data_IF_449548256193
#
_entry.id   IF_449548256193
#
_cell.length_a   1.000
_cell.length_b   1.000
_cell.length_c   1.000
_cell.angle_alpha   90.00
_cell.angle_beta   90.00
_cell.angle_gamma   90.00
#
_symmetry.space_group_name_H-M   'P 1'
#
loop_
_entity.id
_entity.type
_entity.pdbx_description
1 polymer ?
#
# COMPACT_ATOMS: atom_id res chain seq x y z
N UNK A 1 -9.39 -23.63 5.38
CA UNK A 1 -8.51 -22.59 5.21
C UNK A 1 -7.40 -23.70 4.73
N UNK A 2 -6.31 -23.89 5.91
CA UNK A 2 -5.20 -24.74 4.74
C UNK A 2 -5.41 -25.25 3.93
N UNK A 3 -6.37 -26.16 3.50
CA UNK A 3 -6.46 -26.50 2.36
C UNK A 3 -6.97 -25.45 0.76
N UNK A 4 -7.21 -24.79 1.41
CA UNK A 4 -7.09 -23.71 -0.25
C UNK A 4 -5.41 -23.77 -0.70
N UNK A 5 -4.70 -23.40 0.13
CA UNK A 5 -3.27 -22.84 0.00
C UNK A 5 -2.10 -24.19 -0.35
N UNK A 6 -2.66 -25.74 -0.12
CA UNK A 6 -1.92 -26.53 0.01
C UNK A 6 -1.09 -27.13 -1.45
N UNK A 7 -1.78 -27.15 -2.27
CA UNK A 7 -1.73 -28.14 -3.30
C UNK A 7 -1.71 -26.47 -4.82
N UNK A 8 -0.26 -27.05 -5.24
CA UNK A 8 0.29 -25.83 -6.25
C UNK A 8 -0.98 -25.27 -7.38
N UNK A 9 -1.50 -26.50 -7.82
CA UNK A 9 -2.81 -26.72 -8.75
C UNK A 9 -4.00 -25.88 -8.10
N UNK A 10 -3.92 -26.18 -6.69
CA UNK A 10 -5.61 -25.78 -6.18
C UNK A 10 -4.99 -23.79 -5.96
N UNK A 11 -3.84 -24.12 -5.51
CA UNK A 11 -3.61 -22.57 -5.19
C UNK A 11 -3.54 -21.78 -6.23
N UNK A 12 -3.60 -21.83 -7.43
CA UNK A 12 -3.54 -21.03 -8.55
C UNK A 12 -5.03 -21.00 -9.19
N UNK A 13 -5.57 -22.04 -8.97
CA UNK A 13 -7.09 -21.92 -9.29
C UNK A 13 -8.03 -21.22 -8.09
N UNK A 14 -8.01 -20.98 -6.41
CA UNK A 14 -7.77 -20.45 -5.42
C UNK A 14 -7.66 -18.90 -5.71
N UNK A 15 -6.21 -18.48 -6.02
CA UNK A 15 -5.89 -17.13 -6.75
C UNK A 15 -6.59 -16.55 -7.56
N UNK A 16 -6.92 -17.47 -8.68
CA UNK A 16 -7.96 -16.88 -9.89
C UNK A 16 -9.11 -16.66 -9.40
N UNK A 17 -9.62 -17.01 -8.53
CA UNK A 17 -10.82 -16.72 -8.04
C UNK A 17 -10.84 -15.68 -6.83
N UNK A 18 -9.63 -14.97 -6.52
CA UNK A 18 -9.32 -14.06 -5.18
C UNK A 18 -9.16 -14.25 -3.73
N UNK A 19 -9.12 -16.05 -3.63
CA UNK A 19 -8.88 -16.86 -2.62
C UNK A 19 -7.18 -17.11 -2.58
N UNK A 20 -6.72 -16.39 -1.40
CA UNK A 20 -5.31 -16.58 -1.35
C UNK A 20 -5.09 -16.22 0.56
N UNK A 21 -4.28 -16.35 0.70
CA UNK A 21 -3.19 -16.48 1.86
C UNK A 21 -1.60 -15.70 1.31
N UNK A 22 -1.12 -14.61 2.03
CA UNK A 22 0.17 -14.48 1.04
C UNK A 22 1.37 -13.91 2.52
N UNK A 23 1.96 -14.16 2.53
CA UNK A 23 3.46 -13.54 3.62
C UNK A 23 4.37 -12.76 2.56
N UNK A 24 4.26 -11.47 3.33
CA UNK A 24 5.19 -10.43 2.69
C UNK A 24 6.42 -10.83 2.20
N UNK A 25 7.19 -12.05 2.79
CA UNK A 25 8.51 -12.57 2.62
C UNK A 25 8.39 -13.39 1.23
N UNK A 26 7.27 -13.85 0.86
CA UNK A 26 7.40 -14.51 -0.59
C UNK A 26 6.15 -13.61 -1.70
N UNK A 27 6.23 -12.70 -1.48
CA UNK A 27 5.31 -11.70 -2.36
C UNK A 27 6.47 -10.54 -3.61
N UNK A 28 6.13 -10.17 -4.35
CA UNK A 28 6.90 -9.25 -5.38
C UNK A 28 7.83 -7.67 -4.50
N UNK A 29 8.78 -7.82 -4.22
CA UNK A 29 9.39 -6.61 -3.82
C UNK A 29 9.64 -5.70 -5.02
N UNK A 30 9.18 -4.64 -4.72
CA UNK A 30 9.54 -3.56 -5.94
C UNK A 30 9.61 -1.92 -5.78
N UNK A 31 10.00 -1.12 -6.56
CA UNK A 31 9.94 0.13 -5.66
C UNK A 31 8.57 0.29 -6.16
N UNK A 32 8.50 1.54 -4.80
CA UNK A 32 6.85 2.49 -5.26
C UNK A 32 7.06 3.92 -4.55
N UNK A 33 6.20 4.44 -4.97
CA UNK A 33 6.30 5.91 -4.70
C UNK A 33 6.66 6.54 -3.43
N UNK A 34 6.70 5.52 -2.33
CA UNK A 34 6.81 5.93 -1.23
C UNK A 34 7.98 4.73 -0.14
N UNK A 35 8.82 4.04 -1.20
CA UNK A 35 9.57 3.26 -0.61
C UNK A 35 9.50 2.28 -1.71
N UNK A 36 9.84 0.83 -0.58
CA UNK A 36 10.52 -0.64 -0.72
C UNK A 36 8.85 -1.04 -0.95
N UNK A 37 8.30 -2.01 -1.57
CA UNK A 37 6.71 -2.13 -0.95
C UNK A 37 6.71 -3.86 -1.45
N UNK A 38 6.24 -4.60 -0.54
CA UNK A 38 6.34 -5.85 -0.73
C UNK A 38 4.39 -6.14 -0.86
N UNK A 39 3.98 -6.55 -2.45
CA UNK A 39 2.72 -6.29 -2.91
C UNK A 39 1.82 -7.50 -2.24
N UNK A 40 0.86 -7.57 -1.32
CA UNK A 40 -0.13 -8.78 -0.78
C UNK A 40 -0.99 -9.29 -1.43
N UNK A 41 -1.47 -8.20 -2.00
CA UNK A 41 -2.75 -7.82 -3.35
C UNK A 41 -2.66 -7.12 -3.75
N UNK A 42 -2.83 -7.19 -5.25
CA UNK A 42 -3.34 -6.31 -6.03
C UNK A 42 -4.30 -6.36 -7.29
N UNK A 43 -4.72 -5.66 -8.35
CA UNK A 43 -5.54 -6.50 -9.95
C UNK A 43 -4.64 -7.00 -9.89
N UNK A 44 -3.32 -6.49 -10.60
CA UNK A 44 -1.85 -7.23 -11.39
C UNK A 44 -1.57 -8.60 -11.26
N UNK A 45 -1.70 -8.29 -9.66
CA UNK A 45 -1.00 -9.99 -8.84
C UNK A 45 -1.88 -10.88 -8.88
N UNK A 46 -3.38 -10.80 -8.61
CA UNK A 46 -4.41 -11.83 -9.00
C UNK A 46 -5.00 -11.70 -10.64
N UNK A 47 -4.98 -10.94 -11.21
CA UNK A 47 -5.25 -10.68 -12.66
C UNK A 47 -7.09 -10.62 -12.34
N UNK A 48 -7.50 -10.17 -11.60
CA UNK A 48 -8.58 -9.92 -11.21
C UNK A 48 -9.29 -8.79 -10.62
N UNK A 49 -10.11 -7.70 -10.54
CA UNK A 49 -10.73 -6.91 -9.78
C UNK A 49 -10.34 -7.24 -8.61
N UNK A 50 -9.61 -6.15 -7.74
CA UNK A 50 -10.30 -6.67 -5.90
C UNK A 50 -10.65 -5.46 -5.42
N UNK A 51 -11.38 -5.31 -4.59
CA UNK A 51 -12.08 -4.21 -3.95
C UNK A 51 -10.64 -3.59 -2.99
N UNK A 52 -9.67 -4.14 -2.90
CA UNK A 52 -8.79 -3.15 -2.34
C UNK A 52 -7.11 -3.92 -2.50
N UNK A 53 -6.49 -3.39 -2.23
CA UNK A 53 -5.10 -3.60 -2.46
C UNK A 53 -4.45 -3.27 -1.08
N UNK A 54 -3.35 -4.19 -0.68
CA UNK A 54 -2.55 -3.83 0.18
C UNK A 54 -0.99 -4.19 -0.29
N UNK A 55 0.00 -3.21 0.36
CA UNK A 55 1.79 -3.36 -0.08
C UNK A 55 1.54 -3.29 1.48
N UNK A 56 3.15 -3.79 1.97
CA UNK A 56 3.98 -3.24 3.45
C UNK A 56 4.86 -2.79 2.34
N UNK A 57 4.79 -1.48 2.76
CA UNK A 57 6.36 -0.46 2.52
C UNK A 57 6.98 -0.25 3.53
N UNK A 58 8.92 -0.40 3.17
CA UNK A 58 9.54 0.27 3.69
C UNK A 58 9.55 1.65 3.13
N UNK A 59 9.59 2.93 3.82
CA UNK A 59 9.42 3.87 3.53
C UNK A 59 10.98 4.98 3.16
N UNK A 60 11.06 5.06 2.22
CA UNK A 60 12.53 5.61 1.68
C UNK A 60 11.98 6.81 0.69
N UNK A 61 11.46 8.15 1.48
CA UNK A 61 11.38 9.58 0.38
C UNK A 61 10.06 9.54 0.37
N UNK A 62 9.58 11.06 0.35
CA UNK A 62 8.89 11.38 -0.27
C UNK A 62 8.03 12.13 -1.39
N UNK A 63 7.64 11.71 -1.87
CA UNK A 63 6.84 12.19 -3.39
C UNK A 63 5.79 12.57 -2.87
N UNK A 64 5.28 13.88 -2.86
CA UNK A 64 3.89 14.07 -2.52
C UNK A 64 2.82 13.84 -3.84
N UNK A 65 2.19 12.93 -3.89
CA UNK A 65 1.28 12.59 -4.53
C UNK A 65 -0.20 12.80 -4.09
N UNK A 66 -1.14 11.88 -4.90
CA UNK A 66 -2.91 12.21 -4.44
C UNK A 66 -3.36 11.10 -5.58
N UNK A 67 -4.65 10.65 -5.15
CA UNK A 67 -5.47 9.31 -5.93
C UNK A 67 -6.99 10.18 -5.53
N UNK A 68 -7.43 10.16 -6.91
CA UNK A 68 -8.53 11.29 -7.04
C UNK A 68 -10.05 10.09 -6.93
N UNK A 69 -9.76 8.91 -6.82
CA UNK A 69 -10.99 8.08 -6.53
C UNK A 69 -10.61 7.22 -5.47
N UNK A 70 -9.64 6.58 -4.94
CA UNK A 70 -8.81 6.22 -3.52
C UNK A 70 -9.02 6.76 -2.64
N UNK A 71 -9.66 5.91 -1.42
CA UNK A 71 -8.92 6.03 -0.03
C UNK A 71 -7.92 5.35 0.36
N UNK A 72 -6.98 6.25 0.85
CA UNK A 72 -5.58 5.59 1.33
C UNK A 72 -5.80 5.13 2.81
N UNK A 73 -5.05 4.34 3.46
CA UNK A 73 -4.90 3.78 4.85
C UNK A 73 -3.53 3.49 4.84
N UNK A 74 -2.84 4.20 5.76
CA UNK A 74 -1.68 3.72 6.45
C UNK A 74 -1.62 3.34 7.43
N UNK A 75 -1.33 2.34 8.36
CA UNK A 75 -0.79 1.83 9.46
C UNK A 75 0.49 1.76 10.19
N UNK A 76 1.05 1.66 10.52
CA UNK A 76 2.99 1.96 10.97
C UNK A 76 2.92 0.67 11.63
N UNK A 77 4.00 -0.33 10.98
CA UNK A 77 3.96 -1.33 12.02
C UNK A 77 5.21 -1.56 12.14
N UNK A 78 6.16 -0.51 11.88
CA UNK A 78 7.64 -0.37 12.61
C UNK A 78 8.29 0.67 12.53
N UNK A 79 8.70 1.77 13.54
CA UNK A 79 9.51 2.67 13.60
C UNK A 79 8.40 3.95 13.70
N UNK A 80 8.96 5.03 12.81
CA UNK A 80 8.19 6.30 12.77
C UNK A 80 8.84 7.14 12.13
N UNK A 81 8.26 7.94 11.71
CA UNK A 81 8.26 9.03 11.17
C UNK A 81 7.28 10.27 11.40
N UNK A 82 7.12 10.80 9.78
CA UNK A 82 5.76 12.40 9.47
C UNK A 82 5.18 11.53 8.53
N UNK A 83 4.06 12.21 8.01
CA UNK A 83 2.91 11.97 7.47
C UNK A 83 2.93 13.44 6.80
N UNK A 84 2.93 13.46 5.28
CA UNK A 84 2.39 15.25 5.05
C UNK A 84 0.77 14.66 4.75
N UNK A 85 -0.37 15.59 5.10
CA UNK A 85 -1.44 15.34 4.71
C UNK A 85 -1.96 17.02 4.43
N UNK A 86 -2.23 17.11 3.38
CA UNK A 86 -2.63 18.66 2.83
C UNK A 86 -1.67 19.40 3.21
N UNK A 87 -0.36 19.29 2.98
CA UNK A 87 0.14 20.97 3.52
C UNK A 87 0.70 20.74 5.21
N UNK A 88 0.26 19.66 5.80
CA UNK A 88 0.71 19.87 7.50
C UNK A 88 1.27 18.23 7.93
N UNK A 89 2.24 18.56 8.24
CA UNK A 89 3.21 17.45 8.96
C UNK A 89 2.47 17.11 10.04
N UNK A 90 2.38 15.39 10.36
CA UNK A 90 1.90 15.22 11.27
C UNK A 90 2.67 13.81 11.80
N UNK A 91 3.22 13.82 13.27
CA UNK A 91 4.09 12.74 13.46
C UNK A 91 3.28 11.62 13.08
N UNK A 92 3.81 10.23 12.96
CA UNK A 92 3.61 8.96 12.98
C UNK A 92 4.24 8.00 13.68
N UNK A 93 4.33 6.79 14.21
CA UNK A 93 4.79 5.69 14.88
C UNK A 93 4.13 4.84 15.37
N UNK A 94 4.94 3.68 15.69
CA UNK A 94 4.60 2.04 15.20
C UNK A 94 3.24 2.30 15.79
N UNK A 95 2.14 1.38 15.20
CA UNK A 95 0.41 1.69 15.74
C UNK A 95 -0.69 2.76 15.58
N UNK A 96 0.39 3.50 14.80
CA UNK A 96 -0.07 5.19 14.06
C UNK A 96 -1.06 4.50 13.03
N UNK A 97 -2.23 4.72 12.86
CA UNK A 97 -3.35 4.75 11.69
C UNK A 97 -3.38 6.39 11.07
N UNK A 98 -3.03 6.48 9.89
CA UNK A 98 -3.34 7.57 8.81
C UNK A 98 -4.65 6.97 8.00
N UNK A 99 -5.95 7.68 7.87
CA UNK A 99 -7.05 8.02 6.72
C UNK A 99 -6.55 9.06 5.79
N UNK A 100 -6.63 8.92 4.71
CA UNK A 100 -6.30 10.11 3.35
C UNK A 100 -7.37 9.39 2.37
N UNK A 101 -8.21 10.59 2.80
CA UNK A 101 -9.35 10.23 1.61
C UNK A 101 -9.26 10.94 -0.01
N UNK A 102 -9.87 10.80 -0.70
CA UNK A 102 -9.39 11.00 -2.55
C UNK A 102 -9.14 12.41 -2.25
N UNK A 103 -8.17 13.09 -3.22
CA UNK A 103 -7.69 14.13 -3.78
C UNK A 103 -6.90 15.03 -2.57
N UNK A 104 -6.60 14.29 -1.05
CA UNK A 104 -5.62 14.78 -0.36
C UNK A 104 -4.39 14.57 -0.94
N UNK A 105 -3.76 15.46 -0.98
CA UNK A 105 -2.02 15.52 -1.52
C UNK A 105 -1.31 15.33 -0.22
N UNK A 106 -0.21 14.06 -0.37
CA UNK A 106 0.52 13.23 0.78
C UNK A 106 2.05 12.52 0.58
N UNK A 107 2.55 11.74 1.71
CA UNK A 107 3.69 11.66 1.51
C UNK A 107 3.88 11.44 2.61
N UNK A 108 5.32 10.60 3.15
CA UNK A 108 5.57 9.87 4.18
C UNK A 108 7.26 10.23 4.25
N UNK A 109 7.81 10.38 5.56
CA UNK A 109 9.02 9.93 5.48
C UNK A 109 9.33 9.91 7.01
N UNK A 110 10.97 8.97 6.74
CA UNK A 110 10.74 8.21 8.15
C UNK A 110 11.52 7.17 8.00
N UNK A 111 11.86 6.55 9.25
CA UNK A 111 12.23 5.21 9.17
C UNK A 111 11.32 4.26 9.67
N UNK A 112 10.20 4.18 8.85
CA UNK A 112 9.35 2.96 8.89
C UNK A 112 9.31 2.12 8.36
N UNK A 113 8.23 1.18 8.39
CA UNK A 113 7.30 0.06 7.79
C UNK A 113 5.87 0.41 8.12
N UNK A 114 5.31 0.15 6.77
CA UNK A 114 3.91 0.68 6.92
C UNK A 114 2.90 -0.26 6.06
N UNK A 115 2.05 -1.02 6.28
CA UNK A 115 0.53 -1.49 5.75
C UNK A 115 0.17 -0.26 4.91
N UNK A 116 0.01 -0.52 3.57
CA UNK A 116 -0.87 0.59 2.86
C UNK A 116 -1.52 0.12 2.33
N UNK A 117 -2.99 0.46 2.65
CA UNK A 117 -4.17 0.24 1.63
C UNK A 117 -4.86 0.71 0.94
N UNK A 118 -5.24 0.34 0.11
CA UNK A 118 -6.28 1.61 -1.22
C UNK A 118 -7.25 0.82 -1.57
N UNK A 119 -8.80 1.83 -1.21
CA UNK A 119 -9.90 1.42 -1.58
C UNK A 119 -10.40 2.69 -2.39
N UNK A 120 -11.16 1.64 -3.56
CA UNK A 120 -11.17 0.74 -4.22
C UNK A 120 -9.67 0.11 -4.85
N UNK A 121 -9.25 -0.43 -5.28
CA UNK A 121 -8.43 -1.14 -6.00
C UNK A 121 -7.75 0.49 -7.02
N UNK A 122 -6.98 0.65 -6.55
CA UNK A 122 -6.18 2.06 -7.54
C UNK A 122 -5.78 1.43 -9.06
N UNK A 123 -6.19 2.42 -9.87
CA UNK A 123 -6.08 2.14 -11.22
C UNK A 123 -4.35 2.83 -11.90
N UNK A 124 -3.82 2.36 -12.72
CA UNK A 124 -3.02 3.18 -13.12
C UNK A 124 -2.67 5.03 -13.13
N UNK A 125 -4.16 4.82 -13.73
CA UNK A 125 -4.34 6.65 -14.13
C UNK A 125 -4.84 7.12 -13.14
N UNK A 126 -4.90 6.84 -11.76
CA UNK A 126 -5.59 7.37 -10.65
C UNK A 126 -4.21 7.59 -9.24
N UNK A 127 -2.89 8.17 -10.25
CA UNK A 127 -1.90 8.67 -9.54
C UNK A 127 -1.40 9.92 -9.99
N UNK A 128 -1.13 10.78 -9.19
CA UNK A 128 -0.64 12.06 -9.69
C UNK A 128 0.31 13.01 -9.07
N UNK A 129 1.42 13.11 -9.41
CA UNK A 129 2.53 13.91 -8.12
C UNK A 129 1.81 14.87 -8.38
N UNK A 130 2.15 15.42 -7.00
CA UNK A 130 2.36 16.88 -6.58
C UNK A 130 3.81 17.30 -6.01
N UNK A 131 4.47 17.06 -6.70
CA UNK A 131 6.16 17.48 -6.53
C UNK A 131 6.51 17.19 -5.16
N UNK A 132 7.58 17.58 -4.66
CA UNK A 132 8.31 16.77 -3.33
C UNK A 132 7.94 17.61 -1.59
N UNK A 133 8.00 16.65 -0.80
CA UNK A 133 7.89 17.74 0.15
C UNK A 133 8.72 18.51 0.97
N UNK A 134 8.58 19.36 1.01
CA UNK A 134 9.83 20.58 1.24
C UNK A 134 10.66 20.53 2.42
N UNK A 135 11.43 21.74 2.63
CA UNK A 135 13.06 20.98 3.02
C UNK A 135 12.55 21.08 4.92
#
# INVERSE_FOLDING_TARGET
>A
VESLIVSNQDGRAEEARGLLVRHEGHTPRERSACGWRDRLISREDVNLPVAAWAHAVDIDGAKLHYHKRSTELYYVLEGGGSVFLDGAEQPVAKGSLVHIPPGVVHGARGRMRVLVIGIPDIAEDDYFEAGEAGP
#
